data_IF_812778652406
#
_entry.id   IF_812778652406
#
_cell.length_a   1.000
_cell.length_b   1.000
_cell.length_c   1.000
_cell.angle_alpha   90.00
_cell.angle_beta   90.00
_cell.angle_gamma   90.00
#
_symmetry.space_group_name_H-M   'P 1'
#
loop_
_entity.id
_entity.type
_entity.pdbx_description
1 polymer ?
#
# COMPACT_ATOMS: atom_id res chain seq x y z
N UNK A 1 7.89 9.77 -14.33
CA UNK A 1 6.59 10.25 -13.70
C UNK A 1 5.66 10.73 -14.85
N UNK A 2 4.80 10.52 -14.61
CA UNK A 2 3.59 10.97 -15.83
C UNK A 2 2.70 11.92 -15.00
N UNK A 3 2.83 13.19 -15.43
CA UNK A 3 2.40 14.32 -14.58
C UNK A 3 0.94 14.55 -15.46
N UNK A 4 -0.37 15.04 -15.09
CA UNK A 4 -1.47 15.27 -15.50
C UNK A 4 -1.85 16.87 -15.89
N UNK A 5 -0.65 17.58 -15.77
CA UNK A 5 -0.50 18.90 -15.79
C UNK A 5 -1.19 19.41 -17.25
N UNK A 6 -1.07 18.86 -18.20
CA UNK A 6 -1.53 18.96 -19.50
C UNK A 6 -3.36 19.00 -19.35
N UNK A 7 -3.70 17.86 -19.00
CA UNK A 7 -5.09 17.48 -18.85
C UNK A 7 -5.58 18.21 -17.56
N UNK A 8 -5.30 18.45 -16.27
CA UNK A 8 -5.93 19.62 -16.01
C UNK A 8 -5.67 21.13 -16.24
N UNK A 9 -4.82 21.48 -17.07
CA UNK A 9 -4.69 22.81 -17.70
C UNK A 9 -6.12 22.91 -18.85
N UNK A 10 -5.87 22.02 -19.62
CA UNK A 10 -6.87 21.61 -20.79
C UNK A 10 -8.62 21.34 -20.24
N UNK A 11 -8.84 20.49 -18.81
CA UNK A 11 -10.02 20.78 -18.25
C UNK A 11 -10.04 22.33 -17.52
N UNK A 12 -9.33 23.28 -17.47
CA UNK A 12 -9.62 24.48 -16.99
C UNK A 12 -9.91 25.60 -18.18
N UNK A 13 -9.15 25.15 -19.48
CA UNK A 13 -9.87 26.22 -20.73
C UNK A 13 -8.77 26.92 -20.53
N UNK A 14 -7.37 26.73 -20.16
CA UNK A 14 -6.09 27.66 -19.98
C UNK A 14 -5.28 27.08 -21.20
N UNK A 15 -4.43 28.06 -21.83
CA UNK A 15 -3.44 28.29 -22.48
C UNK A 15 -2.35 27.75 -21.79
N UNK A 16 -0.93 27.44 -21.84
CA UNK A 16 0.27 27.54 -21.99
C UNK A 16 0.78 28.59 -21.25
N UNK A 17 0.46 30.24 -22.03
CA UNK A 17 0.76 31.11 -21.63
C UNK A 17 0.08 31.98 -20.31
N UNK A 18 -1.12 31.26 -20.40
CA UNK A 18 -2.00 31.58 -18.62
C UNK A 18 -1.22 31.15 -17.83
N UNK A 19 -1.23 30.11 -18.00
CA UNK A 19 -0.55 29.13 -16.82
C UNK A 19 1.03 29.53 -16.62
N UNK A 20 1.94 30.24 -17.57
CA UNK A 20 2.72 30.52 -16.87
C UNK A 20 3.25 31.89 -16.44
N UNK A 21 2.14 32.52 -16.69
CA UNK A 21 1.80 34.35 -16.11
C UNK A 21 1.38 33.79 -14.70
N UNK A 22 0.60 33.39 -14.47
CA UNK A 22 -0.23 33.01 -13.18
C UNK A 22 1.10 32.33 -12.21
N UNK A 23 1.55 31.58 -12.82
CA UNK A 23 2.78 31.13 -12.01
C UNK A 23 3.51 32.60 -11.09
N UNK A 24 4.06 31.65 -9.75
CA UNK A 24 4.40 32.85 -9.07
C UNK A 24 5.92 32.12 -8.27
N UNK A 25 7.34 32.97 -8.82
CA UNK A 25 7.21 33.99 -10.33
C UNK A 25 6.85 33.65 -11.16
N UNK A 26 6.44 34.05 -11.81
CA UNK A 26 6.31 33.79 -13.35
C UNK A 26 7.50 33.24 -14.11
N UNK A 27 6.47 32.49 -14.90
CA UNK A 27 7.76 31.74 -16.01
C UNK A 27 7.11 31.82 -17.30
N UNK A 28 7.62 30.99 -18.31
CA UNK A 28 7.93 31.31 -19.57
C UNK A 28 6.43 30.08 -20.67
N UNK A 29 5.27 30.26 -21.65
CA UNK A 29 5.01 28.99 -21.60
C UNK A 29 5.99 27.86 -22.22
N UNK A 30 6.76 28.57 -22.61
CA UNK A 30 7.83 26.95 -23.33
C UNK A 30 8.16 26.31 -22.08
N UNK A 31 8.90 26.92 -20.82
CA UNK A 31 8.95 26.12 -19.41
C UNK A 31 7.52 25.25 -19.03
N UNK A 32 6.42 25.59 -19.37
CA UNK A 32 5.37 24.71 -18.74
C UNK A 32 4.70 23.73 -19.86
N UNK A 33 5.48 23.68 -21.22
CA UNK A 33 5.44 23.30 -22.15
C UNK A 33 6.37 21.69 -22.19
N UNK A 34 7.07 22.03 -22.05
CA UNK A 34 8.03 21.38 -21.65
C UNK A 34 7.98 20.28 -19.93
N UNK A 35 7.80 20.52 -18.85
CA UNK A 35 6.82 19.97 -17.91
C UNK A 35 6.04 19.33 -17.68
N UNK A 36 5.30 19.60 -19.12
CA UNK A 36 3.60 18.77 -19.50
C UNK A 36 4.12 17.41 -20.49
N UNK A 37 5.20 17.78 -21.18
CA UNK A 37 5.66 16.97 -22.23
C UNK A 37 6.72 16.03 -21.17
N UNK A 38 7.09 15.99 -20.19
CA UNK A 38 8.26 15.25 -19.28
C UNK A 38 9.31 15.45 -20.36
N UNK A 39 9.19 16.49 -21.00
CA UNK A 39 10.70 16.73 -21.58
C UNK A 39 11.89 17.64 -20.32
N UNK A 40 11.50 17.88 -19.24
CA UNK A 40 12.19 18.42 -18.33
C UNK A 40 11.31 17.91 -17.44
N UNK A 41 12.62 17.36 -16.14
CA UNK A 41 12.06 16.87 -14.83
C UNK A 41 11.23 18.16 -14.19
N UNK A 42 9.81 17.52 -13.90
CA UNK A 42 9.36 18.22 -12.44
C UNK A 42 9.48 17.67 -10.96
N UNK A 43 10.38 18.96 -10.78
CA UNK A 43 10.63 18.92 -9.23
C UNK A 43 9.26 19.23 -8.70
N UNK A 44 9.19 18.75 -6.90
CA UNK A 44 8.03 19.27 -6.14
C UNK A 44 7.83 20.49 -6.67
N UNK A 45 9.14 21.74 -6.15
CA UNK A 45 8.86 22.80 -6.55
C UNK A 45 8.07 23.31 -7.49
N UNK A 46 8.37 22.61 -8.93
CA UNK A 46 6.97 23.24 -10.20
C UNK A 46 5.57 22.57 -9.45
N UNK A 47 5.85 21.18 -9.56
CA UNK A 47 4.33 20.52 -9.12
C UNK A 47 3.65 21.37 -8.16
N UNK A 48 3.96 22.02 -7.11
CA UNK A 48 3.39 23.27 -6.56
C UNK A 48 2.57 24.58 -6.69
N UNK A 49 4.16 24.78 -7.31
CA UNK A 49 3.52 26.15 -8.20
C UNK A 49 2.93 26.42 -9.31
N UNK A 50 2.80 24.95 -9.99
CA UNK A 50 1.73 24.32 -11.11
C UNK A 50 0.36 24.63 -10.48
N UNK A 51 0.37 23.84 -9.77
CA UNK A 51 -0.94 23.47 -8.71
C UNK A 51 -1.49 24.76 -8.39
N UNK A 52 -0.75 25.72 -8.05
CA UNK A 52 -1.07 26.28 -7.04
C UNK A 52 -2.12 27.88 -8.48
N UNK A 53 -1.06 27.49 -9.78
CA UNK A 53 -1.15 28.66 -10.72
C UNK A 53 -2.65 28.20 -11.52
N UNK A 54 -2.62 26.80 -11.12
CA UNK A 54 -4.11 25.91 -11.63
C UNK A 54 -4.91 25.92 -10.79
N UNK A 55 -5.13 26.40 -9.72
CA UNK A 55 -6.07 26.44 -8.32
C UNK A 55 -6.25 25.02 -8.18
N UNK A 56 -6.04 24.19 -7.75
CA UNK A 56 -5.90 22.78 -7.58
C UNK A 56 -4.84 22.31 -6.98
N UNK A 57 -4.84 21.01 -6.06
CA UNK A 57 -4.22 20.10 -5.40
C UNK A 57 -2.50 19.68 -6.19
N UNK A 58 -1.86 19.88 -5.47
CA UNK A 58 -0.19 19.38 -6.36
C UNK A 58 -0.60 18.09 -6.30
N UNK A 59 -1.23 17.08 -5.49
CA UNK A 59 -1.71 15.41 -5.82
C UNK A 59 -2.17 15.34 -6.94
N UNK A 60 -3.21 16.36 -7.63
CA UNK A 60 -4.42 16.15 -8.79
C UNK A 60 -3.21 16.60 -9.82
N UNK A 61 -2.10 16.59 -9.80
CA UNK A 61 -1.13 17.18 -10.86
C UNK A 61 -0.13 15.67 -11.15
N UNK A 62 -0.52 15.34 -10.17
CA UNK A 62 1.14 13.18 -10.09
C UNK A 62 -0.05 12.35 -10.63
N UNK A 63 -0.35 11.74 -11.68
CA UNK A 63 -0.82 10.59 -11.99
C UNK A 63 0.04 9.16 -11.78
N UNK A 64 -0.25 9.00 -10.57
CA UNK A 64 0.43 7.01 -10.21
C UNK A 64 0.26 6.45 -11.79
N UNK A 65 1.31 5.37 -11.97
CA UNK A 65 0.88 4.93 -13.31
C UNK A 65 -0.17 3.69 -13.07
N UNK A 66 -1.21 3.68 -13.89
CA UNK A 66 -2.03 3.00 -13.92
C UNK A 66 -1.58 1.55 -13.19
N UNK A 67 -1.70 0.48 -12.19
CA UNK A 67 -1.63 -0.91 -12.25
C UNK A 67 -2.18 -1.22 -13.43
N UNK A 68 -1.47 -2.02 -14.44
CA UNK A 68 -2.80 -2.92 -15.32
C UNK A 68 -2.88 -3.91 -14.37
N UNK A 69 -4.10 -4.09 -14.45
CA UNK A 69 -4.69 -5.69 -14.76
C UNK A 69 -4.48 -6.36 -15.23
N UNK A 70 -3.67 -7.94 -14.54
CA UNK A 70 -3.34 -8.73 -15.06
C UNK A 70 -4.63 -9.63 -15.95
N UNK A 71 -4.46 -9.84 -16.89
CA UNK A 71 -5.50 -10.63 -17.36
C UNK A 71 -5.20 -12.14 -17.28
N UNK A 72 -6.80 -12.54 -17.13
CA UNK A 72 -6.25 -14.36 -16.71
C UNK A 72 -6.26 -15.01 -17.39
N UNK A 73 -5.23 -16.30 -17.70
CA UNK A 73 -5.48 -16.80 -19.13
C UNK A 73 -6.15 -18.16 -19.14
N UNK A 74 -6.21 -18.82 -17.54
CA UNK A 74 -7.00 -20.01 -17.45
C UNK A 74 -7.29 -20.16 -16.03
N UNK A 75 -8.22 -20.83 -15.85
CA UNK A 75 -8.45 -21.09 -14.53
C UNK A 75 -7.90 -22.30 -14.06
N UNK A 76 -7.20 -22.69 -12.76
CA UNK A 76 -7.27 -24.09 -12.08
C UNK A 76 -7.68 -25.15 -11.11
N UNK A 77 -7.79 -25.95 -11.29
CA UNK A 77 -8.20 -26.80 -10.17
C UNK A 77 -7.76 -28.23 -10.50
N UNK A 78 -8.28 -29.17 -9.38
CA UNK A 78 -8.06 -30.37 -9.13
C UNK A 78 -8.41 -31.43 -10.38
N UNK A 79 -8.59 -31.08 -11.82
CA UNK A 79 -9.02 -31.11 -13.00
C UNK A 79 -7.58 -30.99 -14.01
N UNK A 80 -6.96 -29.79 -13.52
CA UNK A 80 -6.09 -29.04 -14.67
C UNK A 80 -6.40 -27.72 -14.67
N UNK A 81 -5.51 -26.68 -15.60
CA UNK A 81 -5.82 -26.20 -15.97
C UNK A 81 -7.03 -25.78 -17.62
N UNK A 82 -8.04 -24.93 -17.26
CA UNK A 82 -8.94 -24.71 -18.35
C UNK A 82 -9.47 -23.22 -18.75
N UNK A 83 -9.94 -23.41 -19.78
CA UNK A 83 -9.90 -21.87 -20.71
C UNK A 83 -11.02 -21.05 -19.86
N UNK A 84 -10.85 -19.75 -20.12
CA UNK A 84 -12.04 -19.40 -19.10
C UNK A 84 -13.16 -19.16 -20.38
N UNK A 85 -14.14 -18.97 -19.57
CA UNK A 85 -15.45 -18.80 -20.14
C UNK A 85 -15.97 -17.44 -21.10
N UNK A 86 -15.18 -16.45 -19.51
CA UNK A 86 -15.62 -15.40 -19.71
C UNK A 86 -14.34 -14.43 -19.77
N UNK A 87 -13.82 -13.46 -20.39
CA UNK A 87 -12.85 -12.86 -20.33
C UNK A 87 -12.80 -12.27 -18.40
N UNK A 88 -11.77 -11.98 -17.83
CA UNK A 88 -11.65 -12.02 -16.30
C UNK A 88 -9.64 -11.20 -16.00
N UNK A 89 -9.67 -10.14 -15.71
CA UNK A 89 -8.64 -9.84 -14.82
C UNK A 89 -8.59 -9.74 -13.54
N UNK A 90 -7.06 -9.89 -12.74
CA UNK A 90 -6.80 -9.79 -11.27
C UNK A 90 -6.28 -8.08 -11.11
N UNK A 91 -6.68 -7.33 -10.53
CA UNK A 91 -5.97 -6.38 -9.84
C UNK A 91 -4.94 -6.28 -8.89
N UNK A 92 -3.74 -6.11 -9.84
CA UNK A 92 -2.86 -6.57 -7.77
C UNK A 92 -3.72 -5.17 -6.86
N UNK A 93 -3.30 -6.00 -5.86
CA UNK A 93 -3.81 -5.08 -4.56
C UNK A 93 -3.07 -4.23 -4.07
N UNK A 94 -3.41 -2.63 -4.26
CA UNK A 94 -3.09 -2.11 -3.31
C UNK A 94 -2.57 -1.87 -2.10
N UNK A 95 -1.63 -1.00 -2.02
CA UNK A 95 -0.91 -1.02 -0.29
C UNK A 95 -2.33 0.19 -0.11
N UNK A 96 -3.11 -0.25 1.61
CA UNK A 96 -3.70 0.31 2.15
C UNK A 96 -2.92 1.42 2.96
N UNK A 97 -3.07 1.98 3.83
CA UNK A 97 -2.46 3.38 4.93
C UNK A 97 -1.72 2.36 6.17
N UNK A 98 -2.76 1.84 6.71
CA UNK A 98 -2.40 1.05 7.74
C UNK A 98 -2.00 -0.11 7.54
N UNK A 99 -1.44 -0.78 6.47
CA UNK A 99 -0.63 -1.95 6.33
C UNK A 99 0.98 -1.69 6.64
N UNK A 100 1.70 -2.95 7.06
CA UNK A 100 2.94 -3.12 7.42
C UNK A 100 3.44 -4.23 7.08
N UNK A 101 4.77 -4.58 6.73
CA UNK A 101 4.73 -5.82 6.04
C UNK A 101 5.84 -6.55 7.32
N UNK A 102 5.91 -7.84 7.10
CA UNK A 102 6.80 -8.58 7.65
C UNK A 102 7.29 -9.01 6.37
N UNK A 103 8.86 -9.71 6.19
CA UNK A 103 9.64 -10.32 5.57
C UNK A 103 10.07 -11.28 6.57
N UNK A 104 9.83 -12.75 5.98
CA UNK A 104 10.11 -14.04 6.09
C UNK A 104 11.74 -14.52 5.74
N UNK A 105 12.37 -14.56 6.78
CA UNK A 105 14.24 -14.94 5.76
C UNK A 105 14.12 -16.29 6.20
N UNK A 106 13.72 -16.93 7.41
CA UNK A 106 13.21 -18.45 7.44
C UNK A 106 12.31 -19.51 7.38
N UNK A 107 12.01 -20.33 6.55
CA UNK A 107 10.48 -20.75 6.93
C UNK A 107 9.93 -21.21 8.01
N UNK A 108 9.12 -20.80 8.57
CA UNK A 108 8.38 -21.24 9.75
C UNK A 108 7.00 -20.98 9.60
N UNK A 109 5.81 -22.13 10.41
CA UNK A 109 5.07 -22.47 9.58
C UNK A 109 4.81 -22.80 8.45
N UNK A 110 3.25 -22.26 7.53
CA UNK A 110 3.33 -22.22 6.24
C UNK A 110 3.82 -21.19 5.53
N UNK A 111 4.80 -20.34 6.57
CA UNK A 111 5.55 -18.91 5.47
C UNK A 111 6.88 -19.64 4.98
N UNK A 112 7.42 -19.44 4.32
CA UNK A 112 8.91 -19.88 3.38
C UNK A 112 9.56 -18.52 3.53
N UNK A 113 10.84 -18.92 3.05
CA UNK A 113 11.45 -17.66 3.01
C UNK A 113 11.81 -17.20 1.54
N UNK A 114 11.20 -15.80 1.98
CA UNK A 114 11.29 -14.78 0.71
C UNK A 114 10.07 -14.10 0.91
N UNK A 115 8.87 -14.35 1.55
CA UNK A 115 7.43 -14.52 1.35
C UNK A 115 7.66 -12.66 2.33
N UNK A 116 6.79 -12.05 1.81
CA UNK A 116 6.27 -11.24 2.36
C UNK A 116 4.76 -11.14 3.15
N UNK A 117 4.48 -10.81 4.27
CA UNK A 117 3.03 -10.95 4.69
C UNK A 117 2.50 -9.32 5.01
N UNK A 118 1.97 -9.37 4.47
CA UNK A 118 0.86 -8.14 4.93
C UNK A 118 -0.05 -8.03 5.92
N UNK A 119 -0.08 -7.08 6.88
CA UNK A 119 -0.92 -7.04 8.49
C UNK A 119 -1.05 -5.32 8.41
N UNK A 120 -2.62 -5.49 8.76
CA UNK A 120 -3.54 -4.95 8.99
C UNK A 120 -3.51 -4.24 10.34
N UNK A 121 -3.09 -2.84 10.77
CA UNK A 121 -3.19 -2.47 11.97
C UNK A 121 -4.43 -2.87 12.79
N UNK A 122 -4.56 -2.65 13.50
CA UNK A 122 -6.02 -2.30 14.36
C UNK A 122 -5.16 -2.33 16.34
N UNK A 123 -6.54 -0.98 16.38
CA UNK A 123 -6.38 -0.30 17.27
C UNK A 123 -7.11 -1.28 18.32
N UNK A 124 -6.65 -1.31 19.99
CA UNK A 124 -7.18 -1.91 21.32
C UNK A 124 -8.37 -2.56 21.23
N UNK A 125 -9.44 -1.88 20.64
CA UNK A 125 -10.75 -1.83 20.38
C UNK A 125 -11.36 -3.27 19.68
N UNK A 126 -10.48 -3.42 18.36
CA UNK A 126 -10.48 -4.26 17.22
C UNK A 126 -9.83 -5.52 17.73
N UNK A 127 -8.78 -5.65 18.54
CA UNK A 127 -8.39 -7.10 18.39
C UNK A 127 -8.62 -8.57 18.60
N UNK A 128 -9.83 -8.39 19.24
CA UNK A 128 -10.70 -9.12 19.13
C UNK A 128 -11.42 -9.89 17.94
N UNK A 129 -11.16 -9.03 16.44
CA UNK A 129 -11.26 -9.76 15.17
C UNK A 129 -9.90 -10.03 14.75
N UNK A 130 -8.89 -10.50 15.48
CA UNK A 130 -7.92 -11.19 14.81
C UNK A 130 -7.65 -12.47 15.67
N UNK A 131 -8.54 -12.75 16.46
CA UNK A 131 -8.64 -14.08 16.96
C UNK A 131 -8.64 -15.08 16.16
N UNK A 132 -8.02 -16.38 16.63
CA UNK A 132 -7.65 -17.09 15.76
C UNK A 132 -6.55 -16.69 14.19
N UNK A 133 -6.13 -15.77 14.15
CA UNK A 133 -5.47 -15.34 13.30
C UNK A 133 -3.61 -14.93 13.32
N UNK A 134 -2.81 -14.84 12.51
CA UNK A 134 -1.19 -14.44 12.64
C UNK A 134 -1.11 -12.74 12.90
N UNK A 135 -0.94 -12.11 14.43
CA UNK A 135 -0.72 -10.92 14.42
C UNK A 135 1.04 -10.73 14.40
N UNK A 136 1.42 -9.46 14.01
CA UNK A 136 2.83 -9.04 14.45
C UNK A 136 1.85 -7.54 15.73
N UNK A 137 2.50 -8.23 16.80
CA UNK A 137 3.00 -7.20 17.87
C UNK A 137 3.75 -6.36 18.47
N UNK A 138 4.16 -5.40 18.75
CA UNK A 138 4.78 -4.62 19.38
C UNK A 138 5.64 -4.74 21.06
N UNK A 139 7.11 -5.51 20.91
CA UNK A 139 7.31 -4.91 22.28
C UNK A 139 8.22 -4.18 22.81
N UNK A 140 8.52 -3.98 23.95
CA UNK A 140 9.66 -3.00 24.73
C UNK A 140 10.88 -3.09 23.93
N UNK A 141 11.72 -2.08 23.66
CA UNK A 141 13.06 -2.13 23.05
C UNK A 141 12.85 -2.13 21.57
N UNK A 142 12.14 -1.89 20.88
CA UNK A 142 11.68 -1.98 19.65
C UNK A 142 11.52 -3.58 18.75
N UNK A 143 11.29 -4.46 19.89
CA UNK A 143 10.88 -5.94 19.13
C UNK A 143 9.78 -5.95 19.32
N UNK A 144 9.53 -7.18 18.45
CA UNK A 144 8.09 -8.34 17.78
C UNK A 144 8.30 -9.33 18.23
N UNK A 145 6.80 -9.98 18.57
CA UNK A 145 5.89 -10.89 18.51
C UNK A 145 5.15 -10.84 17.12
N UNK A 146 5.73 -12.02 16.64
CA UNK A 146 4.44 -13.28 15.30
C UNK A 146 3.98 -14.10 15.85
N UNK A 147 3.03 -14.20 15.70
CA UNK A 147 2.44 -15.56 16.23
C UNK A 147 0.69 -15.52 16.14
N UNK A 148 0.30 -16.62 16.53
CA UNK A 148 -1.59 -17.45 16.02
C UNK A 148 -1.49 -16.10 17.58
N UNK A 149 -2.95 -15.22 17.59
CA UNK A 149 -3.76 -14.90 18.76
C UNK A 149 -4.66 -15.79 18.89
N UNK A 150 -4.46 -16.69 20.27
CA UNK A 150 -5.15 -17.77 20.65
C UNK A 150 -6.29 -17.26 21.56
N UNK A 151 -6.48 -16.59 22.35
CA UNK A 151 -7.73 -15.82 23.33
C UNK A 151 -7.30 -14.09 23.47
N UNK A 152 -8.21 -13.32 23.50
CA UNK A 152 -7.99 -12.05 24.08
C UNK A 152 -9.09 -11.52 25.36
N UNK A 153 -8.28 -11.30 26.57
CA UNK A 153 -9.42 -11.39 27.74
C UNK A 153 -9.19 -9.41 27.89
N UNK A 154 -10.25 -8.99 27.95
CA UNK A 154 -10.54 -7.75 27.93
C UNK A 154 -10.68 -6.42 26.83
N UNK A 155 -11.33 -5.38 27.23
CA UNK A 155 -10.64 -4.21 26.25
C UNK A 155 -9.38 -3.96 26.27
N UNK A 156 -8.13 -4.32 25.18
CA UNK A 156 -6.98 -3.85 25.12
C UNK A 156 -6.18 -4.96 25.93
N UNK A 157 -6.69 -5.47 26.93
CA UNK A 157 -5.85 -6.36 28.39
C UNK A 157 -5.14 -7.35 27.67
N UNK A 158 -5.20 -8.86 27.76
CA UNK A 158 -3.97 -9.63 27.92
C UNK A 158 -4.31 -10.10 26.55
N UNK A 159 -3.35 -10.19 25.54
CA UNK A 159 -3.25 -11.42 24.74
C UNK A 159 -2.48 -12.40 24.88
N UNK A 160 -3.24 -13.79 24.52
CA UNK A 160 -2.24 -15.15 24.51
C UNK A 160 -1.90 -15.25 23.08
N UNK A 161 -0.61 -15.08 22.38
CA UNK A 161 0.06 -15.43 21.73
C UNK A 161 0.25 -17.06 21.28
N UNK A 162 0.93 -17.66 20.32
CA UNK A 162 1.09 -18.65 19.94
C UNK A 162 2.84 -18.40 19.40
N UNK A 163 3.33 -18.39 18.99
CA UNK A 163 4.71 -18.33 17.77
C UNK A 163 4.41 -19.20 16.79
N UNK A 164 4.68 -19.12 15.87
CA UNK A 164 4.92 -20.24 15.08
C UNK A 164 5.72 -21.22 14.76
N UNK A 165 6.96 -21.10 15.68
CA UNK A 165 8.01 -21.93 15.25
C UNK A 165 7.69 -22.94 16.43
N UNK A 166 8.51 -24.25 15.74
CA UNK A 166 8.45 -26.15 16.33
C UNK A 166 8.69 -25.44 17.97
N UNK A 167 7.91 -25.94 18.96
CA UNK A 167 7.95 -26.02 20.36
C UNK A 167 8.36 -25.09 21.11
N UNK A 168 7.32 -24.02 20.37
CA UNK A 168 7.49 -22.78 20.61
C UNK A 168 5.49 -22.51 22.16
N UNK A 169 6.00 -22.08 23.08
CA UNK A 169 5.65 -21.63 24.11
C UNK A 169 4.82 -20.63 24.16
N UNK A 170 3.24 -20.46 24.44
CA UNK A 170 2.27 -19.40 24.64
C UNK A 170 2.63 -18.38 25.22
N UNK A 171 2.82 -17.10 24.77
CA UNK A 171 3.27 -15.85 25.13
C UNK A 171 2.33 -14.94 26.06
N UNK A 172 2.12 -14.11 26.43
CA UNK A 172 1.02 -13.29 27.46
C UNK A 172 1.64 -11.91 27.06
N UNK A 173 0.83 -10.94 26.02
CA UNK A 173 1.12 -9.41 26.02
C UNK A 173 0.06 -9.28 26.81
N UNK A 174 0.30 -7.40 27.30
CA UNK A 174 -0.55 -6.81 28.23
C UNK A 174 -0.23 -5.81 27.48
N UNK A 175 -1.39 -5.09 27.14
CA UNK A 175 -1.76 -3.88 26.56
C UNK A 175 -0.94 -3.08 25.67
N UNK A 176 -0.53 -3.86 24.51
CA UNK A 176 0.23 -3.71 23.21
C UNK A 176 -0.56 -2.66 22.63
N UNK A 177 -0.31 -1.16 22.56
CA UNK A 177 -0.93 0.05 21.84
C UNK A 177 -1.31 -0.29 20.46
N UNK A 178 -0.72 -1.38 19.61
CA UNK A 178 -1.29 -1.77 18.84
C UNK A 178 -1.15 -3.22 18.50
N UNK A 179 -1.90 -3.80 17.47
CA UNK A 179 -1.52 -5.28 16.59
C UNK A 179 -1.56 -5.08 15.47
N UNK A 180 -1.13 -6.23 14.57
CA UNK A 180 -1.29 -5.80 12.72
C UNK A 180 -1.59 -7.69 12.35
N UNK A 181 -2.86 -7.41 12.20
CA UNK A 181 -3.48 -8.85 11.61
C UNK A 181 -2.93 -9.39 10.25
N UNK A 182 -2.37 -10.24 9.87
CA UNK A 182 -2.22 -10.58 8.72
C UNK A 182 -3.51 -10.86 7.19
N UNK A 183 -3.24 -10.47 6.55
CA UNK A 183 -4.25 -10.42 6.05
C UNK A 183 -4.00 -10.79 4.00
N UNK A 184 -2.49 -10.86 4.02
CA UNK A 184 -2.16 -10.75 2.29
C UNK A 184 -0.24 -11.72 2.77
N UNK A 185 -0.76 -12.77 2.07
CA UNK A 185 0.94 -13.63 1.52
C UNK A 185 1.07 -13.23 0.15
N UNK A 186 2.64 -12.23 0.28
CA UNK A 186 2.76 -12.39 -0.79
C UNK A 186 4.22 -13.53 -1.15
N UNK A 187 4.06 -14.11 -1.80
CA UNK A 187 5.13 -15.14 -2.60
C UNK A 187 5.65 -15.17 -4.00
N UNK A 188 6.79 -14.82 -4.49
CA UNK A 188 7.33 -15.23 -5.41
C UNK A 188 8.01 -16.68 -5.62
N UNK A 189 7.32 -17.19 -6.69
CA UNK A 189 7.84 -18.58 -7.00
C UNK A 189 9.10 -19.20 -7.77
#
# INVERSE_FOLDING_TARGET
MITAIREVRRAKGLTLEEVAARCVPPTTAQTIGRLETGTRTVSVAWLNRIAAALEVDAADLVRLPDRPDIAVAATLDAGGAHALTRPATVTPPPAEPDLVAVTVRGGIGDYRAGDAIWCRRLAPGDFATALNRDVLIPRPAGRFLFGRLIAHEGAGGRLNVLPLGPGARQQVVTDPPWIACAVRLIRAL
#
